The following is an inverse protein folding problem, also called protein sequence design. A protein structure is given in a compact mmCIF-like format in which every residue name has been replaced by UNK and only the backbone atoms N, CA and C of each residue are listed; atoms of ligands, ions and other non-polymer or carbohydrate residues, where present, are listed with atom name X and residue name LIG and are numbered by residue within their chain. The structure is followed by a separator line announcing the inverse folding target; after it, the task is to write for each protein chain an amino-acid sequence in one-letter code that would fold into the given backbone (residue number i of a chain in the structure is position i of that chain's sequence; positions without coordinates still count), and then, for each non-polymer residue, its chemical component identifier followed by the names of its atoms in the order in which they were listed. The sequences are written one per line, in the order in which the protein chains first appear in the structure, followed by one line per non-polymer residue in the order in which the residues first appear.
data_IF_395771419913
#
_entry.id   IF_395771419913
#
_cell.length_a   1.000
_cell.length_b   1.000
_cell.length_c   1.000
_cell.angle_alpha   90.00
_cell.angle_beta   90.00
_cell.angle_gamma   90.00
#
_symmetry.space_group_name_H-M   'P 1'
#
loop_
_entity.id
_entity.type
_entity.pdbx_description
1 polymer ?
#
# COMPACT_ATOMS: atom_id res chain seq x y z
N UNK A 1 -8.84 -8.05 17.82
CA UNK A 1 -9.18 -6.21 17.29
C UNK A 1 -8.06 -6.13 16.21
N UNK A 2 -8.39 -5.94 14.77
CA UNK A 2 -8.02 -5.76 13.88
C UNK A 2 -7.54 -4.61 13.55
N UNK A 3 -6.48 -3.93 13.49
CA UNK A 3 -5.89 -2.88 13.35
C UNK A 3 -6.87 -1.97 12.19
N UNK A 4 -7.34 -1.23 12.29
CA UNK A 4 -8.03 -0.40 11.17
C UNK A 4 -7.00 -0.30 10.04
N UNK A 5 -7.58 -0.90 9.25
CA UNK A 5 -6.29 -0.78 7.79
C UNK A 5 -6.58 0.73 7.41
N UNK A 6 -5.78 1.88 7.14
CA UNK A 6 -6.09 2.85 6.61
C UNK A 6 -5.72 2.97 4.91
N UNK A 7 -6.42 2.89 4.08
CA UNK A 7 -7.04 2.23 2.64
C UNK A 7 -7.00 3.99 2.46
N UNK A 8 -5.66 4.04 1.51
CA UNK A 8 -5.76 5.29 0.74
C UNK A 8 -6.02 5.73 -0.69
N UNK A 9 -5.97 4.44 -1.51
CA UNK A 9 -6.76 4.10 -2.69
C UNK A 9 -7.54 2.93 -2.74
N UNK A 10 -8.49 3.11 -3.31
CA UNK A 10 -9.17 1.14 -3.61
C UNK A 10 -9.10 1.31 -4.97
N UNK A 11 -8.83 0.66 -6.01
CA UNK A 11 -9.23 0.25 -7.48
C UNK A 11 -9.17 -1.49 -8.00
N UNK A 12 -10.55 -1.51 -8.16
CA UNK A 12 -10.79 -3.26 -8.58
C UNK A 12 -10.64 -3.91 -7.10
N UNK A 13 -9.51 -4.59 -7.50
CA UNK A 13 -9.43 -5.57 -5.89
C UNK A 13 -7.95 -4.99 -5.48
N UNK A 14 -7.18 -4.11 -6.06
CA UNK A 14 -6.26 -3.43 -5.46
C UNK A 14 -6.32 -2.57 -4.65
N UNK A 15 -5.67 -2.82 -3.09
CA UNK A 15 -5.70 -1.28 -2.50
C UNK A 15 -4.25 -0.75 -1.88
N UNK A 16 -4.68 -0.02 -1.90
CA UNK A 16 -3.11 0.85 -0.98
C UNK A 16 -3.58 1.32 0.42
N UNK A 17 -3.07 0.30 1.12
CA UNK A 17 -3.23 0.29 2.72
C UNK A 17 -1.97 1.16 3.40
N UNK A 18 -2.12 2.55 4.12
CA UNK A 18 -1.13 3.01 4.98
C UNK A 18 -1.35 2.79 5.97
N UNK A 19 0.28 2.41 6.91
CA UNK A 19 1.00 1.36 7.80
C UNK A 19 1.54 2.40 8.63
N UNK A 20 2.01 2.26 9.85
CA UNK A 20 2.94 2.76 10.71
C UNK A 20 3.98 2.12 10.51
N UNK A 21 5.32 2.16 10.39
CA UNK A 21 6.50 0.68 10.31
C UNK A 21 6.86 1.42 11.97
N UNK A 22 6.94 -0.33 11.97
CA UNK A 22 7.16 -0.34 13.85
C UNK A 22 8.75 -0.79 13.71
N UNK A 23 9.74 -0.45 14.98
CA UNK A 23 10.54 -0.40 15.05
C UNK A 23 11.39 -1.46 14.81
N UNK A 24 11.85 -2.80 14.06
CA UNK A 24 12.34 -4.14 14.48
C UNK A 24 11.42 -5.09 13.64
N UNK A 25 10.38 -4.82 12.81
CA UNK A 25 9.44 -5.36 11.74
C UNK A 25 9.93 -5.47 10.73
N UNK A 26 10.14 -4.11 9.73
CA UNK A 26 10.43 -3.60 8.88
C UNK A 26 12.01 -2.92 8.67
N UNK A 27 12.62 -3.50 7.64
CA UNK A 27 13.97 -2.83 7.04
C UNK A 27 14.10 -1.47 7.08
N UNK A 28 12.43 -0.35 7.08
CA UNK A 28 12.52 0.76 6.34
C UNK A 28 12.77 1.77 8.11
N UNK A 29 14.35 1.59 8.31
CA UNK A 29 14.38 2.17 9.19
C UNK A 29 14.39 3.82 9.00
N UNK A 30 14.10 4.57 9.97
CA UNK A 30 13.58 6.06 9.79
C UNK A 30 12.74 6.55 8.99
N UNK A 31 11.85 5.96 8.42
CA UNK A 31 10.50 6.07 8.13
C UNK A 31 9.45 5.91 8.99
N UNK A 32 8.36 6.74 9.28
CA UNK A 32 7.06 6.64 10.03
C UNK A 32 6.10 5.67 9.52
N UNK A 33 5.59 6.14 8.03
CA UNK A 33 4.86 5.22 7.30
C UNK A 33 5.06 4.54 6.68
N UNK A 34 4.73 3.49 5.89
CA UNK A 34 4.54 3.08 4.38
C UNK A 34 3.51 2.22 3.84
N UNK A 35 3.41 1.66 2.99
CA UNK A 35 2.50 2.12 1.93
C UNK A 35 1.98 0.45 1.58
N UNK A 36 1.32 -0.49 2.19
CA UNK A 36 1.27 -1.77 1.05
C UNK A 36 0.18 -1.56 0.14
N UNK A 37 1.00 -1.91 -1.40
CA UNK A 37 -0.10 -2.60 -2.20
C UNK A 37 -0.55 -4.04 -1.87
N UNK A 38 -1.70 -3.94 -1.82
CA UNK A 38 -2.18 -5.40 -1.85
C UNK A 38 -3.77 -5.48 -2.09
N UNK A 39 -3.91 -7.06 -2.56
CA UNK A 39 -4.65 -7.57 -3.59
C UNK A 39 -6.06 -7.93 -2.52
N UNK A 40 -6.63 -7.36 -2.74
CA UNK A 40 -8.08 -7.99 -1.74
C UNK A 40 -7.85 -7.07 0.31
N UNK A 41 -6.86 -6.73 0.09
CA UNK A 41 -6.96 -6.34 1.99
C UNK A 41 -6.12 -7.71 2.13
N UNK A 42 -5.31 -8.93 1.86
CA UNK A 42 -5.24 -9.98 2.01
C UNK A 42 -3.89 -10.22 1.90
N UNK A 43 -3.72 -10.27 0.56
CA UNK A 43 -2.39 -10.48 0.16
C UNK A 43 -1.00 -9.17 0.09
N UNK A 44 -0.17 -8.51 0.56
CA UNK A 44 0.79 -7.35 0.19
C UNK A 44 1.57 -8.31 -1.67
N UNK A 45 1.45 -7.42 -2.13
CA UNK A 45 2.31 -7.70 -3.29
C UNK A 45 3.67 -6.70 -2.86
N UNK A 46 3.78 -5.67 -2.86
CA UNK A 46 4.13 -4.62 -2.23
C UNK A 46 4.39 -3.90 -1.09
N UNK A 47 5.44 -3.39 -0.41
CA UNK A 47 5.47 -2.16 0.12
C UNK A 47 6.49 -1.13 -0.21
N UNK A 48 6.04 -0.12 -0.26
CA UNK A 48 6.05 1.57 -0.40
C UNK A 48 6.43 2.31 0.55
N UNK A 49 7.94 3.24 0.86
CA UNK A 49 7.57 4.55 1.27
C UNK A 49 7.26 5.50 1.11
N UNK A 50 7.03 5.70 -0.22
CA UNK A 50 6.30 6.46 -0.97
C UNK A 50 4.88 6.29 -1.23
N UNK A 51 3.71 6.76 -0.65
CA UNK A 51 2.14 6.82 -1.48
C UNK A 51 2.65 7.25 -2.99
N UNK A 52 3.52 8.25 -3.41
CA UNK A 52 3.45 8.16 -5.19
C UNK A 52 3.99 7.61 -6.18
N UNK A 53 4.81 6.44 -5.27
CA UNK A 53 6.00 5.50 -5.88
C UNK A 53 4.45 3.91 -5.80
N UNK A 54 3.57 3.71 -4.15
CA UNK A 54 2.64 2.87 -4.59
C UNK A 54 1.67 3.39 -5.64
N UNK A 55 1.29 4.37 -5.77
CA UNK A 55 0.19 4.90 -7.14
C UNK A 55 0.84 4.56 -7.86
N UNK A 56 2.02 5.01 -8.28
CA UNK A 56 2.23 4.75 -10.03
C UNK A 56 2.85 3.28 -10.06
N UNK A 57 3.14 2.23 -9.24
CA UNK A 57 2.86 1.09 -9.57
C UNK A 57 1.23 0.47 -9.38
N UNK A 58 0.56 0.69 -8.72
CA UNK A 58 -1.03 0.57 -9.04
C UNK A 58 -1.75 1.17 -10.13
N UNK A 59 -0.80 2.32 -10.65
CA UNK A 59 -1.55 2.80 -11.93
C UNK A 59 -0.56 2.08 -13.38
N UNK A 60 0.79 1.53 -13.12
CA UNK A 60 0.85 0.45 -13.84
C UNK A 60 0.95 -0.97 -13.89
N UNK A 61 0.30 -1.27 -12.79
CA UNK A 61 -0.47 -3.24 -12.90
C UNK A 61 -2.03 -2.65 -13.40
N UNK A 62 -2.41 -1.58 -13.06
CA UNK A 62 -4.02 -1.96 -13.15
C UNK A 62 -3.96 -0.29 -13.70
N UNK A 63 -3.72 0.31 -15.03
CA UNK A 63 -4.36 1.02 -16.07
C UNK A 63 -5.30 1.29 -15.56
N UNK A 64 -5.68 2.55 -15.02
CA UNK A 64 -7.40 3.70 -14.68
C UNK A 64 -7.42 3.10 -16.67
N UNK A 65 -8.31 2.51 -17.14
CA UNK A 65 -8.92 2.13 -18.45
C UNK A 65 -10.01 3.74 -18.41
N UNK A 66 -9.72 4.61 -19.07
CA UNK A 66 -10.00 5.65 -20.08
C UNK A 66 -10.96 5.02 -20.87
N UNK A 67 -12.22 5.17 -19.66
CA UNK A 67 -13.56 5.20 -20.71
C UNK A 67 -14.06 6.74 -21.62
#
# INVERSE_FOLDING_TARGET
MGVPQNVVLERGLLRVIERPVRPGEDNFAGWELAYDVAIDGHEVLHSFLSLHEALQFVDMVAPATAD
#
